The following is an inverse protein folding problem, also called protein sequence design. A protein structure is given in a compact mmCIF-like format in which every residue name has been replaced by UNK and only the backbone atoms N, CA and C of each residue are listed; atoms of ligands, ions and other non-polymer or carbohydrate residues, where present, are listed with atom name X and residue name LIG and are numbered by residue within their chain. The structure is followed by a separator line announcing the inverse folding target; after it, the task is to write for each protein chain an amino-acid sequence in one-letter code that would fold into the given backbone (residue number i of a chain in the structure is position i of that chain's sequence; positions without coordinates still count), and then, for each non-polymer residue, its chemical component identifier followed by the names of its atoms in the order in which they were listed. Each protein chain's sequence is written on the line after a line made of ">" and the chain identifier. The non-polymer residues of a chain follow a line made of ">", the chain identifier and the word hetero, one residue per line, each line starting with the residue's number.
data_IF_723726242249
#
_entry.id   IF_723726242249
#
_cell.length_a   1.000
_cell.length_b   1.000
_cell.length_c   1.000
_cell.angle_alpha   90.00
_cell.angle_beta   90.00
_cell.angle_gamma   90.00
#
_symmetry.space_group_name_H-M   'P 1'
#
loop_
_entity.id
_entity.type
_entity.pdbx_description
1 polymer ?
#
# COMPACT_ATOMS: atom_id res chain seq x y z
N UNK A 1 -8.01 -12.88 28.24
CA UNK A 1 -8.43 -13.56 27.03
C UNK A 1 -9.38 -12.24 26.44
N UNK A 2 -9.93 -12.71 25.06
CA UNK A 2 -10.79 -11.60 24.57
C UNK A 2 -12.48 -12.63 24.71
N UNK A 3 -12.09 -14.25 25.23
CA UNK A 3 -13.17 -14.20 26.08
C UNK A 3 -14.47 -13.56 26.33
N UNK A 4 -14.06 -12.51 26.90
CA UNK A 4 -14.94 -11.69 27.91
C UNK A 4 -15.43 -10.76 26.94
N UNK A 5 -15.03 -10.79 26.13
CA UNK A 5 -16.30 -9.69 25.27
C UNK A 5 -16.54 -10.60 23.67
N UNK A 6 -16.71 -11.91 23.94
CA UNK A 6 -17.61 -12.71 23.09
C UNK A 6 -16.71 -13.55 21.95
N UNK A 7 -15.65 -13.45 21.53
CA UNK A 7 -14.60 -14.19 20.69
C UNK A 7 -14.19 -15.44 21.52
N UNK A 8 -15.33 -16.86 20.88
CA UNK A 8 -15.31 -17.98 21.07
C UNK A 8 -13.94 -18.64 20.57
N UNK A 9 -13.11 -18.30 19.70
CA UNK A 9 -12.05 -18.31 18.78
C UNK A 9 -10.55 -17.90 18.59
N UNK A 10 -10.06 -18.27 17.81
CA UNK A 10 -8.69 -17.45 17.66
C UNK A 10 -8.73 -16.23 16.99
N UNK A 11 -7.66 -15.60 17.52
CA UNK A 11 -7.25 -14.34 17.72
C UNK A 11 -7.74 -13.61 16.28
N UNK A 12 -8.08 -12.70 16.11
CA UNK A 12 -8.84 -12.06 14.76
C UNK A 12 -7.76 -11.79 14.22
N UNK A 13 -7.59 -11.65 12.92
CA UNK A 13 -6.30 -11.25 12.15
C UNK A 13 -6.10 -10.05 12.35
N UNK A 14 -6.67 -8.73 12.34
CA UNK A 14 -6.72 -7.56 11.95
C UNK A 14 -6.27 -7.65 13.53
N UNK A 15 -6.29 -7.84 14.40
CA UNK A 15 -5.80 -7.21 16.12
C UNK A 15 -3.91 -8.35 16.14
N UNK A 16 -3.79 -9.51 15.56
CA UNK A 16 -2.76 -9.78 15.19
C UNK A 16 -1.96 -8.40 14.33
N UNK A 17 -2.46 -7.94 13.27
CA UNK A 17 -1.88 -7.41 12.41
C UNK A 17 -1.25 -6.03 13.07
N UNK A 18 -2.23 -5.60 13.90
CA UNK A 18 -1.51 -4.28 14.78
C UNK A 18 -0.55 -4.44 16.42
N UNK A 19 -0.74 -5.64 16.74
CA UNK A 19 0.09 -6.36 17.54
C UNK A 19 1.38 -6.72 16.84
N UNK A 20 1.35 -6.92 15.28
CA UNK A 20 2.42 -7.61 14.86
C UNK A 20 3.04 -5.38 14.26
N UNK A 21 2.74 -4.86 14.28
CA UNK A 21 3.20 -3.65 13.66
C UNK A 21 3.54 -2.82 14.62
N UNK A 22 2.78 -2.98 15.92
CA UNK A 22 3.51 -2.53 17.43
C UNK A 22 4.83 -2.93 18.08
N UNK A 23 4.87 -4.52 17.63
CA UNK A 23 6.41 -5.18 17.83
C UNK A 23 7.27 -4.66 17.05
N UNK A 24 6.60 -5.17 15.51
CA UNK A 24 8.09 -4.86 14.69
C UNK A 24 7.88 -3.29 14.19
N UNK A 25 7.56 -2.47 14.10
CA UNK A 25 7.81 -1.41 13.50
C UNK A 25 6.70 -0.23 14.12
N UNK A 26 6.84 -0.16 15.98
CA UNK A 26 6.48 0.97 16.68
C UNK A 26 5.31 1.24 16.42
N UNK A 27 4.33 0.77 15.48
CA UNK A 27 3.19 0.97 14.94
C UNK A 27 2.87 1.98 13.96
N UNK A 28 3.61 2.25 13.71
CA UNK A 28 4.20 3.58 12.60
C UNK A 28 3.83 2.80 10.94
N UNK A 29 3.90 1.79 11.02
CA UNK A 29 4.18 0.28 9.71
C UNK A 29 3.73 -0.11 9.83
N UNK A 30 3.08 -1.12 8.97
CA UNK A 30 2.61 -2.48 9.32
C UNK A 30 3.95 -3.65 9.28
N UNK A 31 3.75 -4.86 9.59
CA UNK A 31 4.72 -5.88 10.05
C UNK A 31 4.66 -6.77 8.53
N UNK A 32 5.57 -7.35 9.09
CA UNK A 32 6.34 -8.15 7.89
C UNK A 32 4.24 -9.29 7.37
N UNK A 33 3.78 -9.80 8.40
CA UNK A 33 2.34 -9.92 7.96
C UNK A 33 1.11 -9.13 6.92
N UNK A 34 1.33 -8.19 7.79
CA UNK A 34 0.47 -6.99 7.32
C UNK A 34 0.58 -6.39 5.79
N UNK A 35 2.02 -6.21 6.11
CA UNK A 35 2.48 -5.58 4.79
C UNK A 35 2.36 -6.51 3.50
N UNK A 36 2.76 -7.65 3.89
CA UNK A 36 2.55 -8.85 2.43
C UNK A 36 1.11 -8.74 2.00
N UNK A 37 0.19 -8.69 2.79
CA UNK A 37 -1.12 -8.78 2.35
C UNK A 37 -1.59 -7.74 1.83
N UNK A 38 -1.56 -6.53 1.95
CA UNK A 38 -1.64 -5.62 1.93
C UNK A 38 -0.97 -4.50 0.11
N UNK A 39 0.50 -5.29 0.31
CA UNK A 39 1.14 -5.23 -0.80
C UNK A 39 0.59 -5.82 -2.08
N UNK A 40 0.36 -7.37 -1.49
CA UNK A 40 -0.17 -8.23 -2.57
C UNK A 40 -1.37 -7.85 -3.55
N UNK A 41 -2.36 -7.06 -2.41
CA UNK A 41 -3.42 -6.97 -2.71
C UNK A 41 -3.29 -5.74 -4.37
N UNK A 42 -2.60 -4.93 -3.50
CA UNK A 42 -2.44 -3.59 -4.49
C UNK A 42 -1.46 -4.07 -5.74
N UNK A 43 -0.54 -5.37 -6.12
CA UNK A 43 0.41 -5.44 -6.86
C UNK A 43 -1.06 -6.32 -7.65
N UNK A 44 -1.70 -7.11 -7.04
CA UNK A 44 -2.88 -7.78 -7.86
C UNK A 44 -4.12 -7.33 -8.38
N UNK A 45 -4.19 -5.97 -8.03
CA UNK A 45 -5.49 -5.43 -8.54
C UNK A 45 -4.70 -4.51 -10.03
N UNK A 46 -3.40 -3.97 -9.28
CA UNK A 46 -2.78 -3.66 -10.85
C UNK A 46 -2.91 -4.48 -12.23
N UNK A 47 -2.27 -5.85 -11.78
CA UNK A 47 -1.85 -6.37 -12.44
C UNK A 47 -2.73 -6.92 -13.56
N UNK A 48 -4.41 -6.83 -12.71
CA UNK A 48 -5.60 -7.83 -13.25
C UNK A 48 -6.33 -6.60 -13.98
N UNK A 49 -6.19 -5.28 -13.49
CA UNK A 49 -6.72 -4.17 -14.22
C UNK A 49 -6.28 -4.18 -15.43
N UNK A 50 -7.46 -4.64 -16.57
CA UNK A 50 -6.94 -3.89 -18.05
C UNK A 50 -6.85 -2.89 -18.00
N UNK A 51 -7.53 -1.11 -17.43
CA UNK A 51 -7.11 -0.37 -17.44
C UNK A 51 -6.05 0.33 -16.93
N UNK A 52 -5.48 -0.71 -16.31
CA UNK A 52 -4.39 -0.36 -15.39
C UNK A 52 -3.08 0.26 -16.49
N UNK A 53 -2.21 1.55 -15.86
CA UNK A 53 -1.25 1.86 -16.71
C UNK A 53 -0.23 0.72 -17.23
N UNK A 54 -0.26 -0.24 -16.70
CA UNK A 54 1.03 -1.10 -16.75
C UNK A 54 -0.13 -2.33 -18.34
N UNK A 55 -1.34 -2.45 -17.90
CA UNK A 55 -1.93 -3.01 -19.16
C UNK A 55 -1.97 -2.39 -20.48
N UNK A 56 -1.90 -1.52 -20.65
CA UNK A 56 -2.30 -0.39 -21.52
C UNK A 56 -1.68 0.00 -22.62
N UNK A 57 -0.11 0.20 -21.37
CA UNK A 57 1.12 0.96 -21.72
C UNK A 57 2.31 0.43 -21.64
N UNK A 58 3.03 -0.83 -21.62
CA UNK A 58 4.32 -1.31 -20.75
C UNK A 58 5.34 -0.60 -20.63
N UNK A 59 5.10 0.27 -21.99
CA UNK A 59 6.62 1.07 -21.91
C UNK A 59 6.13 2.60 -21.12
N UNK A 60 5.13 2.62 -20.02
CA UNK A 60 4.95 4.14 -19.82
C UNK A 60 5.96 4.75 -18.89
N UNK A 61 6.01 5.84 -18.58
CA UNK A 61 6.52 6.65 -17.66
C UNK A 61 5.96 7.90 -17.61
N UNK A 62 6.12 8.37 -16.51
CA UNK A 62 5.56 9.87 -16.22
C UNK A 62 6.08 11.37 -16.93
N UNK A 63 4.84 11.73 -17.43
CA UNK A 63 5.22 13.04 -18.27
C UNK A 63 5.41 14.18 -17.75
N UNK A 64 5.18 14.12 -16.31
CA UNK A 64 4.95 15.74 -15.31
C UNK A 64 6.53 15.75 -15.21
N UNK A 65 7.16 17.02 -15.29
CA UNK A 65 8.44 17.09 -14.92
C UNK A 65 8.51 16.86 -13.35
N UNK A 66 10.08 15.77 -13.13
CA UNK A 66 10.61 15.61 -11.86
C UNK A 66 11.90 16.36 -11.54
N UNK A 67 11.77 16.51 -10.24
CA UNK A 67 12.78 17.37 -9.56
C UNK A 67 13.95 16.49 -9.48
N UNK A 68 14.20 15.05 -9.21
CA UNK A 68 15.49 14.07 -9.35
C UNK A 68 14.88 13.45 -10.53
N UNK A 69 16.44 11.99 -10.36
CA UNK A 69 16.45 10.90 -11.66
C UNK A 69 15.26 10.42 -10.88
N UNK A 70 14.84 9.76 -10.44
CA UNK A 70 13.07 9.32 -9.86
C UNK A 70 12.07 10.13 -9.86
N UNK A 71 10.89 10.33 -10.74
CA UNK A 71 9.70 10.22 -9.93
C UNK A 71 9.37 10.05 -9.04
N UNK A 72 8.66 10.90 -8.20
CA UNK A 72 8.53 10.83 -6.89
C UNK A 72 6.91 10.96 -6.55
N UNK A 73 5.74 11.08 -5.91
CA UNK A 73 4.99 11.48 -5.15
C UNK A 73 4.57 12.99 -5.10
N UNK A 74 5.77 13.53 -4.81
CA UNK A 74 5.80 15.14 -4.45
C UNK A 74 5.43 15.49 -6.13
N UNK A 75 6.57 15.03 -6.97
CA UNK A 75 5.96 15.56 -8.58
C UNK A 75 5.16 15.18 -9.58
N UNK A 76 3.95 14.66 -8.64
CA UNK A 76 2.54 14.69 -8.80
C UNK A 76 1.95 16.15 -8.47
N UNK A 77 2.40 16.54 -7.62
CA UNK A 77 1.83 18.06 -6.87
C UNK A 77 2.76 19.48 -7.60
N UNK A 78 3.49 19.23 -8.76
CA UNK A 78 3.61 20.21 -9.90
C UNK A 78 2.48 20.70 -10.90
N UNK A 79 1.96 22.06 -10.21
CA UNK A 79 0.53 22.72 -10.76
C UNK A 79 0.64 22.87 -11.78
N UNK A 80 -0.48 21.99 -12.19
CA UNK A 80 -1.43 22.50 -14.00
C UNK A 80 -0.93 23.98 -14.52
N UNK A 81 -0.46 24.42 -13.55
CA UNK A 81 -0.81 26.03 -13.98
C UNK A 81 0.41 26.52 -15.09
N UNK A 82 0.88 26.06 -15.50
CA UNK A 82 1.23 26.75 -16.87
C UNK A 82 0.62 26.30 -18.19
N UNK A 83 -0.49 26.59 -18.46
CA UNK A 83 -1.00 27.26 -19.94
C UNK A 83 -1.68 28.33 -19.63
#
# INVERSE_FOLDING_TARGET
>A
GLAGYAWVGETPLWLYVLRESAVQQAGDRLGAVGARIVGEVLVGIISRDPESYLAVDPGWAPTLPRHETLFRLRDILVPAQLR
#
